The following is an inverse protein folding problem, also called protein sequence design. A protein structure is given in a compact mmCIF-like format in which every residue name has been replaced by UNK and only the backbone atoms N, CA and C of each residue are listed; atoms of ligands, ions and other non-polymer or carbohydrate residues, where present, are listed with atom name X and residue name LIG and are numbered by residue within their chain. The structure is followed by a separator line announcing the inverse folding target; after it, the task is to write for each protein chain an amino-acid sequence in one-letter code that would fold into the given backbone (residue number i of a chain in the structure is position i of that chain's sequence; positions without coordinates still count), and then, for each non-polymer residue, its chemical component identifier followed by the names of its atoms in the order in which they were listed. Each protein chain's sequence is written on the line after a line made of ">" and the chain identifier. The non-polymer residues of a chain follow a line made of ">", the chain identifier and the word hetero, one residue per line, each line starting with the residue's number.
data_IF_319943005075
#
_entry.id   IF_319943005075
#
_cell.length_a   1.000
_cell.length_b   1.000
_cell.length_c   1.000
_cell.angle_alpha   90.00
_cell.angle_beta   90.00
_cell.angle_gamma   90.00
#
_symmetry.space_group_name_H-M   'P 1'
#
loop_
_entity.id
_entity.type
_entity.pdbx_description
1 polymer ?
#
# COMPACT_ATOMS: atom_id res chain seq x y z
N UNK A 1 -14.48 -22.55 35.60
CA UNK A 1 -15.20 -21.09 34.84
C UNK A 1 -14.51 -21.77 33.10
N UNK A 2 -15.87 -21.90 32.25
CA UNK A 2 -15.81 -22.28 31.27
C UNK A 2 -14.89 -21.40 30.38
N UNK A 3 -13.56 -20.93 29.92
CA UNK A 3 -13.32 -20.24 28.79
C UNK A 3 -13.86 -19.90 27.62
N UNK A 4 -14.59 -18.99 27.40
CA UNK A 4 -15.33 -18.42 26.03
C UNK A 4 -14.20 -18.90 24.98
N UNK A 5 -14.32 -19.72 24.49
CA UNK A 5 -13.50 -19.92 22.98
C UNK A 5 -14.18 -18.50 22.48
N UNK A 6 -13.43 -17.46 22.00
CA UNK A 6 -13.68 -16.83 21.14
C UNK A 6 -13.96 -17.30 19.80
N UNK A 7 -15.17 -16.17 18.99
CA UNK A 7 -15.44 -17.39 17.96
C UNK A 7 -14.47 -17.04 16.91
N UNK A 8 -14.48 -18.54 16.20
CA UNK A 8 -13.19 -18.22 15.01
C UNK A 8 -13.83 -17.58 13.82
N UNK A 9 -12.98 -16.97 13.45
CA UNK A 9 -12.90 -15.40 12.20
C UNK A 9 -13.44 -16.71 11.31
N UNK A 10 -14.21 -16.11 10.70
CA UNK A 10 -14.40 -17.01 9.26
C UNK A 10 -13.10 -16.37 8.27
N UNK A 11 -12.75 -17.07 7.30
CA UNK A 11 -11.87 -16.76 5.85
C UNK A 11 -12.44 -15.53 5.52
N UNK A 12 -13.67 -14.91 5.39
CA UNK A 12 -14.14 -13.81 5.01
C UNK A 12 -14.17 -12.95 5.65
N UNK A 13 -14.62 -12.91 6.77
CA UNK A 13 -14.48 -11.70 8.33
C UNK A 13 -12.93 -11.56 8.39
N UNK A 14 -12.26 -12.42 8.06
CA UNK A 14 -10.05 -12.13 7.89
C UNK A 14 -10.08 -10.69 6.97
N UNK A 15 -10.59 -11.69 5.53
CA UNK A 15 -9.99 -10.62 4.70
C UNK A 15 -10.91 -9.27 4.38
N UNK A 16 -12.11 -9.25 4.79
CA UNK A 16 -12.60 -8.22 5.03
C UNK A 16 -12.03 -7.20 6.35
N UNK A 17 -12.09 -7.80 8.03
CA UNK A 17 -11.22 -7.03 8.61
C UNK A 17 -9.58 -6.93 8.27
N UNK A 18 -8.85 -7.10 7.18
CA UNK A 18 -7.32 -7.01 6.81
C UNK A 18 -7.77 -6.00 5.83
N UNK A 19 -8.52 -6.18 4.99
CA UNK A 19 -9.16 -4.51 3.72
C UNK A 19 -9.27 -3.22 4.92
N UNK A 20 -10.02 -3.72 6.25
CA UNK A 20 -10.77 -2.57 6.60
C UNK A 20 -9.01 -1.85 7.81
N UNK A 21 -7.95 -2.43 7.95
CA UNK A 21 -6.85 -1.97 8.69
C UNK A 21 -6.22 -1.55 7.51
N UNK A 22 -5.99 -2.04 6.25
CA UNK A 22 -5.03 -1.07 5.26
C UNK A 22 -5.64 0.19 5.45
N UNK A 23 -7.05 0.39 5.54
CA UNK A 23 -7.38 2.02 5.60
C UNK A 23 -6.42 2.85 6.23
N UNK A 24 -6.09 2.73 7.01
CA UNK A 24 -5.32 3.38 8.33
C UNK A 24 -3.99 4.47 7.89
N UNK A 25 -3.38 3.22 7.11
CA UNK A 25 -2.00 3.85 6.77
C UNK A 25 -2.39 4.71 5.36
N UNK A 26 -3.26 4.11 4.38
CA UNK A 26 -3.89 4.50 3.14
C UNK A 26 -4.37 5.72 2.70
N UNK A 27 -5.26 6.21 4.17
CA UNK A 27 -5.88 7.82 4.47
C UNK A 27 -4.57 8.65 4.42
N UNK A 28 -3.45 8.22 5.42
CA UNK A 28 -2.44 8.99 5.45
C UNK A 28 -1.52 9.20 4.25
N UNK A 29 -1.03 8.01 3.25
CA UNK A 29 -0.69 8.16 2.16
C UNK A 29 -1.15 9.22 1.28
N UNK A 30 -2.74 9.28 0.94
CA UNK A 30 -3.72 10.37 0.15
C UNK A 30 -3.05 11.86 0.38
N UNK A 31 -3.02 11.62 1.94
CA UNK A 31 -2.67 12.89 2.49
C UNK A 31 -1.20 13.37 1.88
N UNK A 32 0.10 12.63 2.13
CA UNK A 32 0.85 12.61 2.29
C UNK A 32 1.58 12.89 0.63
N UNK A 33 0.44 12.16 -0.48
CA UNK A 33 0.51 12.46 -1.87
C UNK A 33 0.41 13.93 -2.27
N UNK A 34 -0.85 14.25 -1.64
CA UNK A 34 -1.02 15.23 -2.14
C UNK A 34 -0.20 16.62 -1.78
N UNK A 35 0.32 16.40 -0.78
CA UNK A 35 1.92 17.48 -0.13
C UNK A 35 2.90 17.40 -0.75
N UNK A 36 3.13 15.50 -1.39
CA UNK A 36 4.05 15.42 -2.37
C UNK A 36 4.24 15.97 -3.46
N UNK A 37 2.78 15.97 -4.23
CA UNK A 37 2.68 16.27 -5.45
C UNK A 37 2.73 17.65 -5.66
N UNK A 38 2.11 18.54 -4.34
CA UNK A 38 1.91 20.07 -4.96
C UNK A 38 3.09 20.61 -4.73
N UNK A 39 4.24 20.12 -3.34
CA UNK A 39 5.83 20.67 -3.29
C UNK A 39 6.46 20.11 -4.28
N UNK A 40 6.49 18.97 -4.76
CA UNK A 40 7.52 18.68 -5.73
C UNK A 40 6.82 19.76 -7.46
N UNK A 41 5.53 19.80 -7.34
CA UNK A 41 5.08 20.22 -8.59
C UNK A 41 5.94 21.28 -8.77
N UNK A 42 5.42 22.49 -7.96
CA UNK A 42 5.39 24.04 -7.39
C UNK A 42 7.07 24.28 -6.99
N UNK A 43 7.90 22.90 -7.24
CA UNK A 43 9.45 23.30 -6.78
C UNK A 43 10.35 22.57 -7.80
N UNK A 44 9.25 22.44 -9.27
CA UNK A 44 10.20 21.86 -10.33
C UNK A 44 10.93 23.16 -11.51
N UNK A 45 12.19 22.89 -11.98
CA UNK A 45 12.67 23.81 -12.62
C UNK A 45 11.73 24.32 -13.88
N UNK A 46 10.80 22.99 -14.10
CA UNK A 46 9.94 23.20 -15.43
C UNK A 46 8.50 24.54 -15.27
N UNK A 47 8.08 23.88 -13.69
CA UNK A 47 7.01 25.30 -13.38
C UNK A 47 8.04 26.42 -13.02
N UNK A 48 9.00 26.65 -12.63
CA UNK A 48 10.01 28.21 -12.32
C UNK A 48 10.36 28.93 -13.53
N UNK A 49 10.28 27.93 -14.97
CA UNK A 49 10.45 28.77 -16.23
C UNK A 49 9.45 29.13 -16.46
N UNK A 50 8.20 28.21 -16.54
CA UNK A 50 6.66 29.12 -16.90
C UNK A 50 6.16 30.21 -15.88
N UNK A 51 6.84 30.05 -14.61
CA UNK A 51 6.25 30.81 -13.68
C UNK A 51 7.42 31.50 -12.25
N UNK A 52 8.04 32.28 -12.78
CA UNK A 52 9.19 32.66 -12.26
C UNK A 52 8.94 33.28 -10.85
N UNK A 53 7.64 34.15 -9.96
CA UNK A 53 7.44 34.17 -9.17
C UNK A 53 7.41 33.10 -8.08
N UNK A 54 7.44 32.37 -8.39
CA UNK A 54 7.44 31.10 -7.52
C UNK A 54 8.92 30.83 -6.90
N UNK A 55 9.72 31.55 -7.69
CA UNK A 55 11.25 31.41 -7.24
C UNK A 55 11.35 32.34 -6.52
N UNK A 56 10.86 32.51 -5.12
CA UNK A 56 11.13 33.22 -4.11
C UNK A 56 12.10 31.83 -3.00
N UNK A 57 13.17 32.05 -2.02
CA UNK A 57 13.39 31.56 -1.21
C UNK A 57 12.59 31.07 -0.24
N UNK A 58 11.39 31.86 0.45
CA UNK A 58 10.38 31.38 1.22
C UNK A 58 9.76 30.16 0.13
N UNK A 59 8.95 30.57 -0.56
CA UNK A 59 8.11 29.77 -1.35
C UNK A 59 8.97 28.15 -1.50
N UNK A 60 9.95 28.75 -2.41
CA UNK A 60 10.89 27.19 -2.23
C UNK A 60 11.27 26.46 -1.34
N UNK A 61 11.32 27.67 -0.03
CA UNK A 61 11.64 26.66 1.35
C UNK A 61 10.23 25.49 1.27
N UNK A 62 9.19 26.26 1.60
CA UNK A 62 7.55 25.90 2.05
C UNK A 62 7.65 24.33 1.04
N UNK A 63 7.81 24.49 -0.50
CA UNK A 63 7.70 23.69 -0.92
C UNK A 63 8.18 22.39 -0.74
N UNK A 64 9.77 22.39 -0.92
CA UNK A 64 10.55 21.72 -0.60
C UNK A 64 10.14 20.68 0.95
N UNK A 65 9.56 21.59 1.79
CA UNK A 65 9.12 21.41 2.75
C UNK A 65 8.02 20.15 2.88
N UNK A 66 7.17 20.87 1.81
CA UNK A 66 6.15 20.04 1.68
C UNK A 66 6.20 18.39 1.12
N UNK A 67 6.98 18.51 0.08
CA UNK A 67 7.69 17.39 -0.40
C UNK A 67 8.12 16.42 0.69
N UNK A 68 9.03 17.06 1.29
CA UNK A 68 9.66 16.10 2.10
C UNK A 68 8.87 15.70 3.34
N UNK A 69 7.79 16.54 3.95
CA UNK A 69 6.99 15.79 4.88
C UNK A 69 5.87 15.01 3.99
N UNK A 70 5.72 15.11 2.96
CA UNK A 70 5.07 14.17 1.76
C UNK A 70 5.21 13.04 1.65
N UNK A 71 6.61 12.58 1.74
CA UNK A 71 7.75 11.66 1.54
C UNK A 71 7.10 10.54 2.88
N UNK A 72 6.93 10.82 3.73
CA UNK A 72 6.59 10.35 5.26
C UNK A 72 6.35 8.77 4.55
N UNK A 73 4.96 9.28 4.49
CA UNK A 73 3.76 7.67 4.24
C UNK A 73 4.54 6.93 3.66
N UNK A 74 5.61 7.05 2.43
CA UNK A 74 5.93 6.17 1.28
C UNK A 74 7.08 5.74 2.12
N UNK A 75 8.14 6.59 2.57
CA UNK A 75 9.05 5.79 3.41
C UNK A 75 9.26 5.01 4.89
N UNK A 76 8.14 5.44 5.02
CA UNK A 76 7.95 4.34 6.62
C UNK A 76 6.67 3.39 5.95
N UNK A 77 6.29 3.07 4.40
CA UNK A 77 5.31 2.61 4.21
C UNK A 77 5.56 0.73 4.79
N UNK A 78 5.76 0.01 5.23
CA UNK A 78 5.89 -1.44 5.56
C UNK A 78 6.15 -1.14 6.86
N UNK A 79 6.30 -0.35 7.71
CA UNK A 79 6.56 -0.52 9.09
C UNK A 79 5.06 0.24 9.70
N UNK A 80 4.76 0.97 9.29
CA UNK A 80 3.35 1.32 9.16
C UNK A 80 2.19 0.81 9.45
N UNK A 81 2.39 -0.66 8.32
CA UNK A 81 1.46 -1.77 7.89
C UNK A 81 1.86 -2.43 8.84
N UNK A 82 3.03 -2.85 9.42
CA UNK A 82 3.41 -3.84 10.28
C UNK A 82 2.62 -3.60 11.64
N UNK A 83 2.56 -2.45 11.71
CA UNK A 83 1.96 -1.50 12.87
C UNK A 83 0.30 -1.63 12.82
N UNK A 84 -0.49 -1.35 11.89
CA UNK A 84 -1.59 -0.97 11.57
C UNK A 84 -2.69 -2.49 11.78
N UNK A 85 -2.01 -3.38 10.73
CA UNK A 85 -2.35 -4.80 10.58
C UNK A 85 -2.96 -5.66 12.37
N UNK A 86 -1.89 -5.74 13.12
CA UNK A 86 -2.31 -6.04 14.41
C UNK A 86 -3.17 -5.00 15.24
N UNK A 87 -2.81 -3.96 15.38
CA UNK A 87 -3.90 -2.48 15.37
C UNK A 87 -5.57 -3.13 15.55
N UNK A 88 -5.55 -3.07 14.28
CA UNK A 88 -6.92 -3.16 13.23
C UNK A 88 -7.42 -4.84 13.59
N UNK A 89 -6.88 -5.68 13.57
CA UNK A 89 -7.40 -7.53 13.84
C UNK A 89 -7.77 -7.58 15.28
N UNK A 90 -7.03 -6.83 16.41
CA UNK A 90 -6.92 -6.69 17.53
C UNK A 90 -8.42 -7.23 17.95
N UNK A 91 -8.83 -7.53 18.98
CA UNK A 91 -10.06 -7.20 19.30
C UNK A 91 -9.84 -6.32 21.03
N UNK A 92 -8.96 -6.99 21.76
CA UNK A 92 -8.58 -6.64 23.07
C UNK A 92 -7.29 -5.70 22.43
N UNK A 93 -6.64 -5.08 23.74
CA UNK A 93 -5.68 -4.13 23.99
C UNK A 93 -4.99 -3.52 22.95
N UNK A 94 -5.46 -3.45 21.99
CA UNK A 94 -5.40 -2.63 20.57
C UNK A 94 -3.58 -2.10 20.21
N UNK A 95 -3.51 -1.14 21.40
CA UNK A 95 -2.25 -0.25 21.54
C UNK A 95 -1.38 -1.63 21.81
N UNK A 96 -1.20 -2.22 22.63
CA UNK A 96 -0.34 -3.14 22.71
C UNK A 96 0.48 -4.25 21.78
N UNK A 97 -1.02 -4.67 20.68
CA UNK A 97 -0.91 -4.98 19.70
C UNK A 97 0.16 -4.27 18.50
N UNK A 98 -0.26 -3.03 18.60
CA UNK A 98 0.33 -2.40 17.54
C UNK A 98 1.62 -2.13 17.83
N UNK A 99 2.06 -1.66 19.08
CA UNK A 99 3.73 -1.60 19.84
C UNK A 99 4.43 -3.12 19.16
N UNK A 100 3.73 -4.13 19.80
CA UNK A 100 4.53 -5.32 19.45
C UNK A 100 4.69 -5.06 17.63
N UNK A 101 3.86 -5.05 16.64
CA UNK A 101 3.65 -4.81 15.39
C UNK A 101 5.10 -4.00 15.39
N UNK A 102 5.14 -2.85 15.61
CA UNK A 102 6.84 -2.43 15.72
C UNK A 102 8.16 -2.82 16.08
N UNK A 103 7.97 -3.67 17.11
CA UNK A 103 9.13 -4.38 17.65
C UNK A 103 9.46 -5.84 17.05
N UNK A 104 8.21 -6.36 16.44
CA UNK A 104 8.43 -7.29 15.78
C UNK A 104 8.89 -6.71 14.04
N UNK A 105 8.34 -5.90 13.69
CA UNK A 105 9.29 -5.53 12.03
C UNK A 105 10.55 -5.38 12.80
N UNK A 106 10.73 -4.63 13.55
CA UNK A 106 12.30 -4.40 13.73
C UNK A 106 13.51 -5.24 14.02
N UNK A 107 12.89 -6.33 15.33
CA UNK A 107 14.01 -7.45 15.54
C UNK A 107 13.72 -8.12 14.31
N UNK A 108 12.99 -8.81 13.43
CA UNK A 108 12.74 -9.33 11.90
C UNK A 108 13.78 -8.90 11.04
N UNK A 109 14.14 -7.49 11.10
CA UNK A 109 15.19 -7.35 9.82
C UNK A 109 16.61 -6.73 10.98
N UNK A 110 16.61 -6.45 12.20
CA UNK A 110 17.67 -7.38 12.62
C UNK A 110 18.52 -8.15 12.66
N UNK A 111 17.43 -9.90 13.00
CA UNK A 111 17.66 -10.78 12.54
C UNK A 111 17.97 -11.58 10.95
N UNK A 112 17.99 -10.48 9.94
CA UNK A 112 17.86 -10.27 8.99
C UNK A 112 19.33 -9.81 8.56
N UNK A 113 19.61 -8.74 9.41
CA UNK A 113 21.29 -8.22 9.20
C UNK A 113 22.41 -9.41 10.02
N UNK A 114 21.72 -9.97 11.10
CA UNK A 114 22.69 -10.60 11.74
C UNK A 114 22.54 -11.85 10.77
N UNK A 115 22.25 -12.56 10.11
CA UNK A 115 22.59 -13.30 9.18
C UNK A 115 23.51 -13.03 7.84
N UNK A 116 23.19 -12.36 7.18
CA UNK A 116 23.98 -11.75 6.37
C UNK A 116 25.16 -11.02 6.57
N UNK A 117 25.97 -10.35 8.03
CA UNK A 117 26.82 -10.30 8.69
C UNK A 117 27.27 -11.51 9.11
N UNK A 118 26.78 -12.31 9.35
CA UNK A 118 27.42 -13.93 10.12
C UNK A 118 27.92 -14.75 8.26
N UNK A 119 27.10 -14.35 7.29
CA UNK A 119 27.43 -14.89 6.05
C UNK A 119 28.89 -14.01 5.40
N UNK A 120 29.48 -13.00 5.94
CA UNK A 120 30.14 -12.08 5.49
C UNK A 120 29.53 -11.03 4.02
N UNK A 121 28.19 -11.28 4.30
CA UNK A 121 27.58 -10.00 3.06
C UNK A 121 27.54 -8.87 3.58
N UNK A 122 27.29 -8.40 4.80
CA UNK A 122 27.77 -6.96 5.80
C UNK A 122 28.48 -7.27 6.72
N UNK A 123 28.69 -5.93 7.25
CA UNK A 123 29.09 -4.59 6.30
C UNK A 123 29.18 -4.27 4.54
N UNK A 124 28.37 -3.64 3.90
CA UNK A 124 29.01 -3.15 2.96
C UNK A 124 28.74 -1.90 2.49
N UNK A 125 28.83 -0.79 1.68
CA UNK A 125 28.40 0.06 1.01
C UNK A 125 28.44 -0.02 -0.58
N UNK A 126 29.06 -1.43 -1.37
CA UNK A 126 29.28 -1.71 -2.64
C UNK A 126 27.77 -1.88 -2.97
N UNK A 127 27.14 -0.87 -3.89
CA UNK A 127 25.99 -1.17 -4.78
C UNK A 127 25.55 -1.96 -5.04
N UNK A 128 27.01 -3.20 -6.19
CA UNK A 128 26.54 -4.47 -6.11
C UNK A 128 25.95 -4.97 -5.67
N UNK A 129 26.54 -5.41 -4.42
CA UNK A 129 26.47 -6.58 -3.37
C UNK A 129 24.82 -6.18 -3.17
N UNK A 130 24.69 -4.41 -2.74
CA UNK A 130 23.44 -4.34 -1.86
C UNK A 130 22.33 -4.58 -3.07
N UNK A 131 22.83 -4.20 -4.00
CA UNK A 131 21.28 -4.41 -5.15
C UNK A 131 21.03 -5.95 -5.65
N UNK A 132 22.14 -6.99 -5.48
CA UNK A 132 22.28 -8.35 -5.83
C UNK A 132 21.31 -9.00 -4.65
N UNK A 133 21.54 -8.63 -3.49
CA UNK A 133 20.93 -9.30 -2.71
C UNK A 133 19.64 -8.75 -1.86
N UNK A 134 19.28 -8.00 -3.00
CA UNK A 134 18.26 -7.01 -2.94
C UNK A 134 17.91 -6.06 -1.17
N UNK A 135 19.30 -5.86 -1.04
CA UNK A 135 19.41 -5.35 0.87
C UNK A 135 19.42 -3.22 0.12
N UNK A 136 18.31 -2.78 1.00
CA UNK A 136 18.03 -1.88 1.19
C UNK A 136 18.30 -1.01 2.57
N UNK A 137 18.01 -0.35 3.20
CA UNK A 137 18.35 0.42 4.38
C UNK A 137 16.98 0.28 5.28
N UNK A 138 16.50 -0.52 6.13
CA UNK A 138 14.97 -0.34 6.39
C UNK A 138 15.05 0.35 7.70
N UNK A 139 14.31 1.09 8.03
CA UNK A 139 14.52 1.84 9.28
C UNK A 139 15.91 1.96 10.01
N UNK A 140 16.64 2.12 9.70
CA UNK A 140 18.26 2.59 9.88
C UNK A 140 19.10 0.99 9.86
N UNK A 141 18.24 0.03 9.52
CA UNK A 141 18.91 -1.59 9.79
C UNK A 141 19.18 -1.86 8.21
N UNK A 142 20.47 -2.30 7.86
CA UNK A 142 20.92 -2.84 6.52
C UNK A 142 19.97 -4.17 6.51
N UNK A 143 19.30 -4.25 5.61
CA UNK A 143 18.32 -5.64 5.68
C UNK A 143 17.88 -5.83 4.48
N UNK A 144 17.48 -7.40 3.76
CA UNK A 144 16.52 -7.77 2.82
C UNK A 144 15.41 -6.53 2.53
N UNK A 145 14.95 -5.91 1.36
CA UNK A 145 13.95 -5.44 1.53
C UNK A 145 12.58 -6.35 1.13
N UNK A 146 11.98 -6.34 1.91
CA UNK A 146 10.53 -7.42 1.93
C UNK A 146 9.77 -6.74 1.55
N UNK A 147 9.52 -5.07 1.40
CA UNK A 147 8.70 -4.48 1.01
C UNK A 147 7.22 -4.10 1.65
N UNK A 148 5.98 -4.48 1.01
CA UNK A 148 4.55 -4.40 2.21
C UNK A 148 4.47 -5.64 2.53
N UNK A 149 4.41 -6.06 1.51
CA UNK A 149 4.33 -8.16 1.17
C UNK A 149 5.10 -8.72 2.61
N UNK A 150 5.88 -8.59 3.18
CA UNK A 150 7.09 -9.34 4.06
C UNK A 150 6.43 -8.20 5.34
N UNK A 151 5.99 -6.94 5.75
CA UNK A 151 4.91 -6.16 6.37
C UNK A 151 4.40 -6.79 6.86
N UNK A 152 3.36 -7.46 5.72
CA UNK A 152 1.62 -7.57 5.75
C UNK A 152 1.95 -8.97 6.58
N UNK A 153 2.66 -9.97 6.13
CA UNK A 153 3.00 -11.44 6.15
C UNK A 153 3.51 -11.30 8.03
N UNK A 154 4.44 -10.22 8.37
CA UNK A 154 4.86 -10.25 9.80
C UNK A 154 3.83 -9.79 10.85
N UNK A 155 3.03 -8.30 10.39
CA UNK A 155 1.62 -8.15 10.79
C UNK A 155 0.80 -9.22 11.13
N UNK A 156 0.24 -9.64 10.40
CA UNK A 156 -0.60 -11.31 10.71
C UNK A 156 0.11 -12.19 11.73
N UNK A 157 1.74 -12.69 11.80
CA UNK A 157 1.96 -13.06 12.81
C UNK A 157 2.02 -12.43 13.98
N UNK A 158 2.06 -11.32 14.12
CA UNK A 158 2.53 -10.70 15.16
C UNK A 158 1.16 -10.49 15.87
N UNK A 159 -0.26 -10.52 14.71
CA UNK A 159 -1.50 -10.28 15.41
C UNK A 159 -1.79 -11.94 16.03
N UNK A 160 -1.37 -13.09 15.54
CA UNK A 160 -1.59 -14.29 16.13
C UNK A 160 -1.02 -14.52 17.15
N UNK A 161 0.01 -13.92 17.29
CA UNK A 161 0.56 -14.60 18.79
C UNK A 161 0.01 -13.21 19.92
N UNK A 162 -0.63 -12.02 19.56
CA UNK A 162 -1.37 -11.34 20.40
C UNK A 162 -2.97 -11.92 20.51
N UNK A 163 -3.36 -12.21 20.03
CA UNK A 163 -4.52 -13.16 19.85
C UNK A 163 -4.37 -14.34 21.21
N UNK A 164 -3.23 -15.13 20.36
CA UNK A 164 -2.38 -16.24 21.44
C UNK A 164 -2.25 -15.80 22.90
N UNK A 165 -1.26 -14.93 23.16
CA UNK A 165 -0.55 -14.39 24.54
C UNK A 165 -0.60 -13.39 24.61
N UNK A 166 -1.90 -12.34 24.82
CA UNK A 166 -2.46 -10.97 25.58
C UNK A 166 -2.85 -11.82 26.57
N UNK A 167 -3.49 -12.99 26.98
CA UNK A 167 -4.36 -13.27 28.29
C UNK A 167 -3.32 -14.32 28.98
N UNK A 168 -1.98 -14.49 28.12
CA UNK A 168 -1.50 -16.01 28.99
C UNK A 168 -1.00 -15.63 30.64
N UNK A 169 -1.39 -16.74 31.44
CA UNK A 169 -0.99 -16.66 32.92
C UNK A 169 0.67 -17.42 33.11
N UNK A 170 1.77 -16.63 33.75
CA UNK A 170 2.67 -17.33 34.28
C UNK A 170 2.79 -17.54 35.50
N UNK A 171 3.51 -18.82 35.68
CA UNK A 171 4.21 -19.03 37.38
C UNK A 171 4.51 -18.02 37.97
N UNK A 172 4.22 -18.11 39.43
CA UNK A 172 4.24 -16.56 40.00
C UNK A 172 5.73 -16.02 39.95
N UNK A 173 6.93 -16.73 40.15
CA UNK A 173 7.94 -16.26 40.00
C UNK A 173 8.10 -15.31 38.17
N UNK A 174 7.57 -15.65 37.73
CA UNK A 174 7.72 -15.10 36.25
C UNK A 174 6.22 -14.29 35.69
N UNK A 175 4.86 -13.95 36.81
CA UNK A 175 4.23 -12.98 37.04
C UNK A 175 4.10 -11.94 35.85
N UNK A 176 5.71 -11.30 36.66
CA UNK A 176 5.59 -10.13 36.11
C UNK A 176 5.27 -9.86 34.14
N UNK A 177 5.54 -10.79 33.35
CA UNK A 177 5.84 -10.73 32.19
C UNK A 177 4.93 -11.17 31.95
N UNK A 178 3.20 -11.98 32.48
CA UNK A 178 2.08 -12.33 31.57
C UNK A 178 1.12 -11.06 31.49
N UNK A 179 0.07 -12.17 30.56
CA UNK A 179 -0.91 -11.10 30.50
C UNK A 179 0.04 -10.37 28.56
N UNK A 180 -0.58 -9.17 28.50
CA UNK A 180 -0.05 -8.32 27.65
C UNK A 180 0.81 -7.82 26.90
N UNK A 181 2.18 -8.01 28.52
CA UNK A 181 3.17 -7.95 28.27
C UNK A 181 3.85 -8.92 27.85
N UNK A 182 3.88 -10.02 27.76
CA UNK A 182 4.02 -11.20 27.13
C UNK A 182 4.23 -11.32 25.90
N UNK A 183 2.83 -10.58 25.13
CA UNK A 183 2.97 -10.39 23.81
C UNK A 183 4.24 -9.86 23.47
N UNK A 184 4.66 -8.89 23.35
CA UNK A 184 6.02 -8.14 22.77
C UNK A 184 7.53 -8.53 22.58
N UNK A 185 7.50 -9.91 24.40
CA UNK A 185 8.31 -10.63 24.41
C UNK A 185 8.35 -11.50 23.43
N UNK A 186 6.95 -12.70 23.20
CA UNK A 186 6.89 -13.47 22.18
C UNK A 186 7.14 -13.30 20.80
N UNK A 187 6.67 -12.13 20.58
CA UNK A 187 6.86 -11.17 19.02
C UNK A 187 8.52 -11.32 18.76
N UNK A 188 9.45 -10.94 19.88
CA UNK A 188 10.70 -10.30 19.54
C UNK A 188 11.46 -11.98 19.19
N UNK A 189 11.06 -13.25 20.37
CA UNK A 189 11.67 -14.57 20.12
C UNK A 189 11.54 -14.75 18.74
N UNK A 190 9.80 -14.98 18.97
CA UNK A 190 9.04 -15.75 17.16
C UNK A 190 9.66 -14.86 15.99
N UNK A 191 10.05 -13.16 15.65
CA UNK A 191 10.18 -12.57 15.21
C UNK A 191 11.60 -12.73 14.40
N UNK A 192 12.03 -12.43 15.43
CA UNK A 192 14.14 -13.25 15.54
C UNK A 192 14.09 -14.28 14.81
N UNK A 193 13.23 -15.54 15.27
CA UNK A 193 13.66 -16.87 14.31
C UNK A 193 12.99 -16.56 12.51
N UNK A 194 11.81 -15.62 12.41
CA UNK A 194 11.05 -15.45 11.35
C UNK A 194 12.31 -14.59 10.56
N UNK A 195 13.07 -13.73 11.01
CA UNK A 195 14.10 -13.32 10.08
C UNK A 195 14.98 -13.91 10.11
N UNK A 196 15.74 -14.72 10.53
CA UNK A 196 16.98 -15.71 10.18
C UNK A 196 16.01 -16.69 8.79
N UNK A 197 14.55 -16.78 8.92
CA UNK A 197 14.00 -17.82 7.42
C UNK A 197 14.26 -17.13 6.48
N UNK A 198 14.30 -15.29 6.09
CA UNK A 198 14.06 -14.90 5.06
C UNK A 198 15.02 -14.82 4.42
N UNK A 199 16.44 -14.64 5.19
CA UNK A 199 17.13 -14.73 3.50
C UNK A 199 17.17 -16.23 2.89
N UNK A 200 16.76 -16.94 3.23
CA UNK A 200 16.50 -18.54 2.46
C UNK A 200 15.38 -18.48 1.72
N UNK A 201 14.25 -18.17 2.47
CA UNK A 201 12.35 -17.93 1.51
C UNK A 201 12.19 -17.36 0.78
N UNK A 202 12.49 -16.18 1.19
CA UNK A 202 12.47 -14.74 0.16
C UNK A 202 12.56 -14.39 -1.35
N UNK A 203 14.13 -15.47 -1.44
CA UNK A 203 14.11 -15.24 -2.95
C UNK A 203 13.26 -15.85 -3.63
N UNK A 204 12.88 -17.37 -2.95
CA UNK A 204 11.43 -18.10 -3.97
C UNK A 204 10.15 -16.74 -4.08
N UNK A 205 9.78 -16.08 -2.80
CA UNK A 205 9.05 -15.14 -2.90
C UNK A 205 8.98 -14.54 -4.25
N UNK A 206 10.45 -13.40 -4.55
CA UNK A 206 11.05 -12.34 -5.50
C UNK A 206 10.91 -13.43 -6.20
N UNK A 207 11.03 -14.65 -6.65
CA UNK A 207 10.94 -14.92 -7.64
C UNK A 207 9.66 -14.96 -8.65
N UNK A 208 8.66 -15.44 -7.57
CA UNK A 208 7.34 -15.58 -7.94
C UNK A 208 6.74 -14.27 -8.20
N UNK A 209 6.99 -12.98 -7.96
CA UNK A 209 6.67 -11.92 -7.48
C UNK A 209 7.20 -10.91 -8.97
N UNK A 210 8.32 -11.25 -9.29
CA UNK A 210 9.25 -11.69 -10.75
C UNK A 210 8.14 -11.78 -11.54
N UNK A 211 8.31 -13.49 -11.67
CA UNK A 211 7.78 -13.61 -12.65
C UNK A 211 5.94 -13.55 -13.07
N UNK A 212 5.50 -13.24 -11.90
CA UNK A 212 3.79 -12.30 -12.32
C UNK A 212 4.23 -11.11 -12.63
N UNK A 213 4.86 -10.12 -12.17
CA UNK A 213 5.26 -9.26 -12.76
C UNK A 213 5.93 -8.52 -14.45
N UNK A 214 6.26 -10.15 -14.67
CA UNK A 214 7.22 -10.23 -15.84
C UNK A 214 5.81 -10.72 -16.93
N UNK A 215 4.50 -11.35 -16.39
CA UNK A 215 4.33 -11.90 -17.36
C UNK A 215 3.01 -9.87 -17.72
N UNK A 216 2.48 -9.93 -16.53
CA UNK A 216 1.66 -8.57 -16.28
C UNK A 216 2.25 -7.74 -17.35
N UNK A 217 3.72 -7.63 -17.41
CA UNK A 217 4.99 -6.78 -18.34
C UNK A 217 4.11 -7.10 -19.88
N UNK A 218 4.33 -8.29 -19.91
CA UNK A 218 4.68 -9.11 -21.19
C UNK A 218 3.13 -9.03 -22.26
N UNK A 219 2.41 -8.65 -21.36
CA UNK A 219 1.31 -8.85 -22.12
C UNK A 219 1.19 -7.53 -22.74
N UNK A 220 2.04 -6.27 -23.14
CA UNK A 220 2.13 -5.52 -23.51
C UNK A 220 1.02 -4.33 -22.85
N UNK A 221 0.77 -3.67 -23.93
CA UNK A 221 -0.45 -2.56 -23.98
C UNK A 221 -1.84 -3.08 -22.87
N UNK A 222 -1.97 -4.77 -23.14
CA UNK A 222 -3.20 -4.94 -22.38
C UNK A 222 -3.41 -5.27 -21.08
N UNK A 223 -1.42 -5.38 -20.67
CA UNK A 223 -1.48 -5.72 -19.17
C UNK A 223 -2.08 -4.54 -17.67
N UNK A 224 -2.20 -3.55 -18.01
CA UNK A 224 -2.84 -2.08 -17.53
C UNK A 224 -4.50 -2.32 -18.19
N UNK A 225 -5.35 -3.39 -18.69
CA UNK A 225 -6.31 -3.60 -18.77
C UNK A 225 -6.79 -4.85 -17.85
N UNK A 226 -5.90 -5.84 -17.75
CA UNK A 226 -5.61 -7.12 -16.67
C UNK A 226 -5.98 -6.27 -15.16
N UNK A 227 -4.67 -5.64 -15.19
CA UNK A 227 -5.05 -4.60 -13.89
C UNK A 227 -6.06 -4.10 -13.16
N UNK A 228 -6.51 -3.41 -13.78
CA UNK A 228 -7.89 -2.25 -13.66
C UNK A 228 -9.01 -2.97 -13.43
N UNK A 229 -9.34 -3.77 -14.31
CA UNK A 229 -10.69 -5.20 -14.39
C UNK A 229 -10.05 -5.92 -13.48
N UNK A 230 -9.05 -5.98 -13.16
CA UNK A 230 -8.67 -7.09 -11.99
C UNK A 230 -9.36 -6.77 -10.60
N UNK A 231 -8.63 -5.59 -10.50
CA UNK A 231 -8.83 -4.40 -9.46
C UNK A 231 -10.54 -3.99 -9.03
N UNK A 232 -10.98 -3.76 -10.03
CA UNK A 232 -12.72 -4.20 -9.97
C UNK A 232 -13.38 -5.05 -9.22
N UNK A 233 -12.87 -5.81 -10.35
CA UNK A 233 -13.40 -7.37 -9.91
C UNK A 233 -13.62 -7.54 -8.28
N UNK A 234 -11.98 -7.25 -7.69
CA UNK A 234 -12.04 -7.37 -6.70
C UNK A 234 -12.72 -6.85 -5.65
N UNK A 235 -13.12 -5.14 -5.96
CA UNK A 235 -13.56 -4.94 -4.76
C UNK A 235 -14.57 -4.98 -3.84
N UNK A 236 -15.92 -5.61 -4.47
CA UNK A 236 -16.54 -6.24 -3.74
C UNK A 236 -16.55 -7.22 -2.70
N UNK A 237 -15.12 -7.30 -2.54
CA UNK A 237 -14.96 -8.76 -1.98
C UNK A 237 -13.31 -8.34 -0.85
N UNK A 238 -13.24 -6.77 -1.30
CA UNK A 238 -12.36 -5.87 -0.26
C UNK A 238 -10.69 -6.11 -0.64
N UNK A 239 -10.93 -7.10 -1.70
CA UNK A 239 -9.08 -7.85 -2.06
C UNK A 239 -8.22 -6.89 -2.75
N UNK A 240 -9.23 -6.24 -4.09
CA UNK A 240 -8.42 -4.81 -4.63
C UNK A 240 -7.33 -4.02 -3.80
N UNK A 241 -7.40 -3.96 -2.69
CA UNK A 241 -6.63 -3.58 -2.24
C UNK A 241 -5.02 -4.50 -1.99
N UNK A 242 -4.94 -5.55 -2.01
CA UNK A 242 -4.01 -6.81 -2.22
C UNK A 242 -3.33 -6.63 -3.56
N UNK A 243 -4.04 -6.85 -4.36
CA UNK A 243 -3.54 -6.49 -6.06
C UNK A 243 -2.90 -5.17 -6.30
N UNK A 244 -3.45 -3.91 -5.79
CA UNK A 244 -3.01 -2.78 -5.82
C UNK A 244 -1.91 -2.64 -5.32
N UNK A 245 -1.52 -3.18 -3.71
CA UNK A 245 -0.24 -2.90 -3.10
C UNK A 245 0.62 -4.04 -3.61
N UNK A 246 0.48 -5.08 -4.35
CA UNK A 246 1.55 -6.25 -5.57
C UNK A 246 1.78 -5.02 -6.26
N UNK A 247 1.11 -4.43 -7.17
CA UNK A 247 1.59 -3.63 -8.14
C UNK A 247 2.52 -1.85 -8.00
N UNK A 248 1.49 -1.56 -6.79
CA UNK A 248 2.41 -0.37 -6.17
C UNK A 248 3.12 -0.44 -5.55
N UNK A 249 3.63 -1.61 -4.80
CA UNK A 249 4.97 -1.50 -3.85
C UNK A 249 5.79 -2.53 -3.47
N UNK A 250 5.53 -3.32 -5.09
CA UNK A 250 6.65 -4.82 -5.11
C UNK A 250 6.86 -4.10 -6.15
N UNK A 251 7.74 -5.48 -6.51
CA UNK A 251 8.83 -5.79 -8.51
C UNK A 251 8.01 -6.07 -9.27
N UNK A 252 6.70 -6.58 -8.49
CA UNK A 252 5.04 -6.70 -9.64
C UNK A 252 5.40 -5.71 -10.21
N UNK A 253 5.19 -4.45 -9.91
CA UNK A 253 4.91 -2.98 -10.65
C UNK A 253 5.97 -2.85 -10.98
N UNK A 254 7.50 -3.50 -11.54
CA UNK A 254 8.88 -3.05 -12.00
C UNK A 254 9.62 -2.71 -11.03
N UNK A 255 11.33 -2.56 -11.45
CA UNK A 255 12.18 -1.97 -10.50
C UNK A 255 13.12 -1.10 -11.69
N UNK A 256 13.44 0.25 -10.91
CA UNK A 256 14.29 0.72 -11.49
C UNK A 256 14.98 2.02 -10.26
N UNK A 257 16.13 1.93 -11.23
CA UNK A 257 17.07 2.76 -10.33
C UNK A 257 16.84 4.03 -10.66
N UNK A 258 16.67 5.47 -9.52
CA UNK A 258 16.13 6.30 -9.51
C UNK A 258 17.48 7.06 -8.71
N UNK A 259 18.34 8.17 -8.69
CA UNK A 259 18.68 9.18 -7.93
C UNK A 259 20.43 7.74 -7.70
N UNK A 260 20.58 6.51 -8.50
CA UNK A 260 21.56 5.81 -7.54
C UNK A 260 20.72 4.92 -6.75
N UNK A 261 19.53 5.16 -6.14
CA UNK A 261 18.53 3.68 -6.04
C UNK A 261 17.82 2.93 -6.44
N UNK A 262 18.18 1.49 -6.28
CA UNK A 262 17.42 0.80 -6.82
C UNK A 262 15.46 0.60 -5.88
N UNK A 263 14.95 0.58 -6.59
CA UNK A 263 13.48 1.26 -6.03
C UNK A 263 12.25 0.32 -7.10
N UNK A 264 11.78 -0.53 -6.38
CA UNK A 264 10.65 -1.20 -6.68
C UNK A 264 9.14 -0.94 -6.36
N UNK A 265 8.61 -1.10 -7.41
CA UNK A 265 7.04 -0.64 -7.22
C UNK A 265 6.23 0.56 -7.86
N UNK A 266 5.56 0.21 -8.95
CA UNK A 266 5.05 1.46 -9.90
C UNK A 266 4.60 2.24 -8.92
N UNK A 267 4.19 2.84 -7.95
CA UNK A 267 3.94 4.39 -7.13
C UNK A 267 5.38 4.70 -6.41
N UNK A 268 6.09 3.78 -6.01
CA UNK A 268 7.57 4.03 -5.35
C UNK A 268 8.29 4.53 -6.20
N UNK A 269 8.50 3.65 -7.89
CA UNK A 269 9.81 4.65 -8.56
C UNK A 269 8.65 6.20 -9.02
N UNK A 270 7.86 6.06 -9.28
CA UNK A 270 6.76 7.22 -9.47
C UNK A 270 7.34 8.49 -8.65
N UNK A 271 7.20 8.04 -7.61
CA UNK A 271 7.78 8.93 -6.12
C UNK A 271 8.93 9.26 -5.79
N UNK A 272 9.75 8.21 -6.84
CA UNK A 272 11.62 8.24 -6.05
C UNK A 272 11.48 9.40 -7.69
N UNK A 273 11.48 9.37 -8.74
CA UNK A 273 11.47 9.99 -9.97
C UNK A 273 10.81 11.68 -9.62
N UNK A 274 9.56 12.03 -8.56
CA UNK A 274 9.24 12.96 -8.47
C UNK A 274 9.62 13.88 -7.22
N UNK A 275 10.58 12.92 -6.50
CA UNK A 275 11.48 13.48 -5.46
C UNK A 275 12.83 13.89 -5.72
N UNK A 276 13.52 12.74 -7.14
CA UNK A 276 14.55 13.53 -7.59
C UNK A 276 14.96 15.10 -8.44
N UNK A 277 15.57 15.57 -8.38
CA UNK A 277 15.67 16.72 -9.26
C UNK A 277 16.62 16.40 -10.55
N UNK A 278 16.92 15.33 -10.54
CA UNK A 278 18.18 14.87 -12.09
C UNK A 278 16.73 14.11 -12.81
N UNK A 279 15.55 13.97 -12.12
CA UNK A 279 14.28 13.80 -13.12
C UNK A 279 14.00 14.33 -14.28
N UNK A 280 14.38 13.89 -15.71
CA UNK A 280 13.54 14.80 -16.59
C UNK A 280 12.50 14.09 -17.55
N UNK A 281 11.51 13.04 -16.90
CA UNK A 281 10.79 12.15 -17.24
C UNK A 281 9.92 11.45 -16.52
N UNK A 282 8.88 11.02 -16.04
CA UNK A 282 8.43 9.75 -15.63
C UNK A 282 8.13 8.75 -15.97
N UNK A 283 9.01 7.56 -16.18
CA UNK A 283 8.62 6.51 -16.56
C UNK A 283 7.34 5.55 -17.12
N UNK A 284 7.29 5.46 -18.24
CA UNK A 284 5.39 4.96 -18.63
C UNK A 284 5.69 3.54 -17.87
N UNK A 285 6.50 2.63 -17.79
CA UNK A 285 6.42 1.46 -17.65
C UNK A 285 5.91 1.10 -15.98
N UNK A 286 6.44 2.42 -15.10
CA UNK A 286 5.97 2.35 -13.66
C UNK A 286 3.94 3.13 -13.53
N UNK A 287 4.11 4.26 -14.76
CA UNK A 287 3.28 5.08 -14.27
C UNK A 287 1.85 4.48 -15.18
N UNK A 288 1.74 3.47 -15.96
CA UNK A 288 0.51 2.94 -16.42
C UNK A 288 0.03 1.86 -15.42
N UNK A 289 0.29 1.41 -14.33
CA UNK A 289 -0.43 1.18 -13.54
C UNK A 289 -1.05 2.05 -12.15
N UNK A 290 -0.76 3.29 -12.42
CA UNK A 290 -0.74 4.00 -11.62
C UNK A 290 -2.54 4.87 -12.08
N UNK A 291 -3.21 5.95 -11.40
CA UNK A 291 -4.05 6.36 -11.10
C UNK A 291 -4.56 7.01 -12.36
N UNK A 292 -3.90 7.39 -13.44
CA UNK A 292 -3.93 7.81 -14.59
C UNK A 292 -4.87 6.87 -15.65
N UNK A 293 -4.85 5.96 -15.38
CA UNK A 293 -6.00 4.49 -15.93
C UNK A 293 -7.43 4.98 -15.26
N UNK A 294 -7.62 5.11 -14.00
CA UNK A 294 -8.46 5.68 -13.38
C UNK A 294 -9.45 6.92 -13.73
N UNK A 295 -8.19 7.88 -13.90
CA UNK A 295 -8.61 8.93 -14.21
C UNK A 295 -10.12 8.97 -15.81
N UNK A 296 -10.43 8.12 -16.60
CA UNK A 296 -11.38 8.63 -16.90
C UNK A 296 -12.94 7.71 -16.51
N UNK A 297 -12.28 7.10 -15.49
CA UNK A 297 -13.29 6.47 -14.51
C UNK A 297 -13.83 7.65 -13.44
N UNK A 298 -12.88 7.73 -12.83
CA UNK A 298 -13.40 9.06 -11.77
C UNK A 298 -13.73 10.58 -12.42
N UNK A 299 -12.98 11.11 -13.51
CA UNK A 299 -13.76 12.37 -13.69
C UNK A 299 -14.99 12.37 -14.58
N UNK A 300 -15.08 10.97 -15.45
CA UNK A 300 -15.80 10.68 -16.42
C UNK A 300 -17.29 9.54 -16.53
N UNK A 301 -16.53 8.72 -15.90
CA UNK A 301 -17.30 7.38 -15.87
C UNK A 301 -18.48 7.51 -14.87
N UNK A 302 -17.81 7.52 -13.55
CA UNK A 302 -18.39 7.41 -12.23
C UNK A 302 -19.67 8.29 -12.32
N UNK A 303 -19.20 9.67 -12.55
CA UNK A 303 -20.38 10.98 -13.04
C UNK A 303 -21.18 10.86 -13.51
N UNK A 304 -20.80 9.98 -14.59
CA UNK A 304 -22.02 10.01 -15.86
C UNK A 304 -23.08 8.97 -15.63
N UNK A 305 -22.38 7.97 -14.50
CA UNK A 305 -23.35 6.84 -14.25
C UNK A 305 -23.98 7.40 -13.03
N UNK A 306 -23.24 8.11 -12.35
CA UNK A 306 -24.31 8.72 -11.02
C UNK A 306 -25.40 9.67 -11.96
N UNK A 307 -25.06 10.67 -13.35
CA UNK A 307 -26.11 11.24 -13.89
C UNK A 307 -27.20 10.44 -14.47
N UNK A 308 -26.60 8.95 -15.27
CA UNK A 308 -27.52 8.10 -15.37
C UNK A 308 -28.46 7.66 -14.49
N UNK A 309 -28.41 7.26 -13.56
CA UNK A 309 -29.21 6.74 -12.06
C UNK A 309 -30.17 8.28 -11.69
N UNK A 310 -29.91 9.08 -11.52
CA UNK A 310 -30.66 10.39 -11.71
C UNK A 310 -31.52 10.79 -12.37
N UNK A 311 -31.25 10.69 -13.62
CA UNK A 311 -32.38 10.36 -15.12
C UNK A 311 -33.36 9.40 -14.69
N UNK A 312 -32.73 8.48 -14.94
CA UNK A 312 -33.97 6.96 -14.68
C UNK A 312 -34.50 6.41 -13.29
N UNK A 313 -34.11 7.23 -11.92
CA UNK A 313 -34.90 7.40 -11.04
C UNK A 313 -36.13 8.23 -11.42
N UNK A 314 -37.38 7.33 -10.82
CA UNK A 314 -38.73 7.87 -10.65
C UNK A 314 -38.82 9.21 -10.16
N UNK A 315 -40.03 10.08 -10.77
CA UNK A 315 -39.64 11.86 -10.22
C UNK A 315 -39.91 11.94 -8.87
N UNK A 316 -40.51 11.22 -8.14
CA UNK A 316 -40.98 11.04 -6.96
C UNK A 316 -39.67 10.50 -6.30
N UNK A 317 -38.60 9.94 -6.25
CA UNK A 317 -37.44 9.61 -5.66
C UNK A 317 -35.77 10.64 -6.24
N UNK A 318 -36.04 11.35 -6.84
CA UNK A 318 -35.19 12.13 -7.58
C UNK A 318 -34.29 13.26 -6.78
N UNK A 319 -35.45 13.83 -5.48
CA UNK A 319 -34.86 14.74 -4.60
C UNK A 319 -33.89 14.32 -2.98
N UNK A 320 -34.49 12.82 -3.32
CA UNK A 320 -33.58 11.99 -1.85
C UNK A 320 -32.18 11.30 -2.75
N UNK A 321 -32.20 11.05 -3.25
CA UNK A 321 -30.99 10.45 -4.09
C UNK A 321 -30.09 11.19 -4.43
N UNK A 322 -30.50 12.77 -4.98
CA UNK A 322 -29.76 13.49 -5.09
C UNK A 322 -28.29 14.02 -4.28
N UNK A 323 -28.86 14.08 -2.92
CA UNK A 323 -27.44 14.33 -2.29
C UNK A 323 -26.57 13.47 -2.11
N UNK A 324 -27.01 12.18 -2.34
CA UNK A 324 -26.12 11.11 -1.43
C UNK A 324 -25.44 11.07 -3.35
N UNK A 325 -25.64 11.35 -4.63
CA UNK A 325 -25.23 11.03 -5.76
C UNK A 325 -24.31 12.15 -5.94
N UNK A 326 -24.43 13.73 -5.11
CA UNK A 326 -23.68 14.59 -5.92
C UNK A 326 -22.29 14.54 -4.39
N UNK A 327 -22.87 13.90 -3.70
CA UNK A 327 -21.37 13.32 -2.39
C UNK A 327 -20.60 12.45 -3.09
N UNK A 328 -21.32 11.20 -3.59
CA UNK A 328 -20.78 10.26 -3.95
C UNK A 328 -19.34 10.53 -5.45
N UNK A 329 -19.82 11.90 -6.00
CA UNK A 329 -19.46 12.15 -7.27
C UNK A 329 -18.42 13.34 -6.72
N UNK A 330 -18.65 13.87 -5.46
CA UNK A 330 -17.32 14.77 -5.10
C UNK A 330 -15.94 14.37 -4.41
N UNK A 331 -16.68 12.70 -3.83
CA UNK A 331 -15.57 11.79 -2.96
C UNK A 331 -14.88 11.17 -3.97
N UNK A 332 -15.44 10.26 -5.34
CA UNK A 332 -15.09 10.28 -6.28
C UNK A 332 -14.25 10.99 -7.13
N UNK A 333 -14.59 12.38 -7.93
CA UNK A 333 -13.56 13.05 -8.26
C UNK A 333 -12.57 13.95 -8.00
N UNK A 334 -12.99 14.05 -6.72
CA UNK A 334 -11.56 14.63 -5.59
C UNK A 334 -10.94 13.65 -5.11
N UNK A 335 -11.23 12.64 -3.80
CA UNK A 335 -11.21 11.84 -3.43
C UNK A 335 -10.51 10.43 -3.99
N UNK A 336 -10.64 10.16 -5.17
CA UNK A 336 -10.77 9.33 -5.80
C UNK A 336 -11.20 7.71 -5.27
N UNK A 337 -12.35 8.48 -4.24
CA UNK A 337 -12.98 6.68 -3.44
C UNK A 337 -14.16 6.90 -4.45
N UNK A 338 -14.40 5.45 -4.76
CA UNK A 338 -15.45 5.11 -6.01
C UNK A 338 -16.54 3.97 -5.41
N UNK A 339 -16.08 3.65 -4.17
CA UNK A 339 -17.25 2.88 -3.39
C UNK A 339 -18.94 3.08 -3.36
N UNK A 340 -18.89 4.36 -2.73
CA UNK A 340 -19.89 5.28 -3.00
C UNK A 340 -21.07 5.36 -3.93
N UNK A 341 -20.44 5.46 -5.15
CA UNK A 341 -21.39 5.29 -6.25
C UNK A 341 -21.06 3.64 -6.95
N UNK A 342 -20.49 3.00 -6.80
CA UNK A 342 -19.94 1.89 -7.25
C UNK A 342 -21.40 0.63 -6.54
N UNK A 343 -20.95 1.29 -5.07
CA UNK A 343 -22.40 -0.23 -4.32
C UNK A 343 -23.52 0.00 -4.77
N UNK A 344 -24.36 1.30 -5.56
CA UNK A 344 -25.27 1.73 -5.99
C UNK A 344 -25.65 0.79 -6.70
N UNK A 345 -24.90 0.21 -7.79
CA UNK A 345 -25.50 -0.69 -8.73
C UNK A 345 -24.01 -1.91 -8.75
N UNK A 346 -23.42 -2.42 -7.83
CA UNK A 346 -22.80 -3.25 -7.71
C UNK A 346 -23.37 -4.59 -7.37
N UNK A 347 -24.26 -4.34 -6.46
CA UNK A 347 -25.38 -5.78 -5.76
C UNK A 347 -26.32 -5.67 -6.71
N UNK A 348 -26.84 -4.84 -7.10
CA UNK A 348 -28.18 -4.69 -7.58
C UNK A 348 -28.34 -5.07 -9.51
N UNK A 349 -26.99 -4.86 -10.00
CA UNK A 349 -26.48 -5.48 -11.58
C UNK A 349 -25.38 -5.71 -11.35
N UNK A 350 -25.01 -6.90 -10.98
CA UNK A 350 -23.94 -7.44 -11.27
C UNK A 350 -23.54 -7.47 -12.82
N UNK A 351 -24.54 -7.72 -13.47
CA UNK A 351 -23.61 -7.39 -15.32
C UNK A 351 -23.18 -6.39 -15.32
N UNK A 352 -24.15 -5.03 -14.96
CA UNK A 352 -23.60 -3.36 -15.24
C UNK A 352 -22.18 -3.59 -14.43
N UNK A 353 -22.08 -3.84 -13.06
CA UNK A 353 -20.61 -3.87 -12.67
C UNK A 353 -19.25 -4.66 -13.51
N UNK A 354 -19.95 -5.38 -14.00
CA UNK A 354 -18.93 -6.69 -14.79
C UNK A 354 -18.33 -5.83 -16.39
N UNK A 355 -19.25 -4.87 -16.74
CA UNK A 355 -19.28 -4.05 -18.14
C UNK A 355 -18.22 -2.98 -17.32
N UNK A 356 -18.66 -2.15 -16.19
CA UNK A 356 -17.81 -1.09 -15.48
C UNK A 356 -16.86 -1.60 -15.26
N UNK A 357 -16.12 -2.72 -14.85
CA UNK A 357 -15.02 -3.38 -14.60
C UNK A 357 -13.88 -3.28 -15.94
N UNK A 358 -15.17 -4.46 -17.13
CA UNK A 358 -14.07 -3.80 -18.43
C UNK A 358 -13.79 -2.47 -18.97
N UNK A 359 -15.26 -1.78 -18.73
CA UNK A 359 -14.26 -0.22 -19.52
C UNK A 359 -13.66 0.43 -18.28
N UNK A 360 -13.37 -0.08 -17.06
CA UNK A 360 -12.70 0.76 -16.23
C UNK A 360 -11.01 0.45 -17.03
N UNK A 361 -11.00 -1.00 -16.94
CA UNK A 361 -9.17 -1.46 -17.40
C UNK A 361 -9.11 -0.80 -18.74
N UNK A 362 -10.00 -0.89 -19.84
CA UNK A 362 -10.12 -0.12 -21.12
C UNK A 362 -9.50 0.98 -21.08
N UNK A 363 -9.77 2.00 -20.20
CA UNK A 363 -9.50 3.11 -19.77
C UNK A 363 -7.78 3.03 -18.90
N UNK A 364 -7.56 2.13 -18.82
CA UNK A 364 -6.35 2.02 -18.35
C UNK A 364 -5.35 1.20 -19.85
N UNK A 365 -5.98 0.75 -20.66
CA UNK A 365 -4.90 0.44 -22.00
C UNK A 365 -4.51 2.06 -22.77
N UNK A 366 -6.31 2.40 -22.83
CA UNK A 366 -5.97 3.65 -23.76
C UNK A 366 -5.50 4.81 -23.31
N UNK A 367 -5.39 5.07 -21.88
CA UNK A 367 -4.18 5.81 -21.32
C UNK A 367 -2.80 5.39 -21.25
N UNK A 368 -2.53 4.21 -21.39
CA UNK A 368 -1.27 3.86 -21.27
C UNK A 368 -1.04 3.95 -23.09
N UNK A 369 -1.81 3.94 -23.83
CA UNK A 369 -1.16 3.87 -25.42
C UNK A 369 -1.26 5.86 -25.95
N UNK A 370 -1.97 6.47 -24.94
CA UNK A 370 -1.52 7.69 -25.48
C UNK A 370 -0.58 8.15 -24.76
N UNK A 371 0.08 7.85 -24.17
CA UNK A 371 1.24 8.22 -23.22
C UNK A 371 0.57 9.45 -22.14
#
# INVERSE_FOLDING_TARGET
>A
MTAKTAPKITLWEFFQQLGKTFMLPVALLSFCGIMLGIGSSLSSHDVLTLQPWLNTPLLQAVFVWMSKIGSFAFSFLPVMFCIAIPLGLARENKGVAAFAGFVGYAVMNLAVNFWLTAKGILPTTDAAILKANNIQNVIGIQSIDTGILGAVIAGIIIWMLHERFHNIRLPDALAFFGGTRFVPIATTVVMGLVGLAIPLVWPIFAMGINTLGNVINSAGNFGPMIFGTGERLLLPFGLQHILVALIRFTEAGGTMDVCGHSVSGALTIFQAQLSCPETHGFSESATRFLSQGKMPAFLGGLPGAALAMYHCARPENRHKIKGLLISGVIACVIGGTTEPLEFLFLFVAPALYLIHALLTGLGFTIMAVLG
#
